data_IF_464775032380
#
_entry.id   IF_464775032380
#
_cell.length_a   1.000
_cell.length_b   1.000
_cell.length_c   1.000
_cell.angle_alpha   90.00
_cell.angle_beta   90.00
_cell.angle_gamma   90.00
#
_symmetry.space_group_name_H-M   'P 1'
#
loop_
_entity.id
_entity.type
_entity.pdbx_description
1 polymer ?
#
# COMPACT_ATOMS: atom_id res chain seq x y z
N UNK A 1 7.88 -4.19 -66.83
CA UNK A 1 7.70 -4.90 -65.78
C UNK A 1 8.75 -4.94 -65.26
N UNK A 2 7.73 -4.64 -63.59
CA UNK A 2 8.49 -4.43 -62.75
C UNK A 2 8.03 -4.78 -61.03
N UNK A 3 9.01 -5.47 -60.70
CA UNK A 3 8.69 -6.70 -59.88
C UNK A 3 8.09 -6.25 -58.61
N UNK A 4 7.10 -6.43 -58.40
CA UNK A 4 6.69 -6.06 -57.00
C UNK A 4 8.01 -6.70 -55.99
N UNK A 5 8.14 -5.66 -55.53
CA UNK A 5 8.68 -6.18 -53.99
C UNK A 5 7.32 -5.79 -52.79
N UNK A 6 6.84 -6.76 -52.28
CA UNK A 6 6.50 -6.98 -51.21
C UNK A 6 7.82 -6.58 -49.90
N UNK A 7 7.59 -5.65 -49.34
CA UNK A 7 8.26 -5.25 -47.98
C UNK A 7 7.27 -6.03 -47.63
N UNK A 8 7.48 -7.23 -46.78
CA UNK A 8 6.79 -7.87 -45.20
C UNK A 8 7.56 -7.06 -43.97
N UNK A 9 6.73 -5.95 -43.84
CA UNK A 9 6.33 -5.85 -42.77
C UNK A 9 6.02 -6.56 -41.74
N UNK A 10 6.81 -7.58 -40.91
CA UNK A 10 6.41 -8.51 -39.98
C UNK A 10 7.15 -7.53 -38.72
N UNK A 11 7.56 -6.54 -38.48
CA UNK A 11 7.71 -5.84 -36.70
C UNK A 11 6.75 -6.82 -36.11
N UNK A 12 6.84 -7.97 -36.00
CA UNK A 12 6.22 -8.13 -34.52
C UNK A 12 7.46 -7.90 -33.65
N UNK A 13 6.42 -6.72 -33.16
CA UNK A 13 7.02 -5.51 -32.07
C UNK A 13 6.75 -6.21 -30.50
N UNK A 14 8.59 -7.28 -30.19
CA UNK A 14 8.61 -7.92 -29.35
C UNK A 14 8.19 -6.99 -28.26
N UNK A 15 7.16 -7.17 -27.64
CA UNK A 15 6.45 -6.67 -26.74
C UNK A 15 6.80 -6.74 -25.34
N UNK A 16 6.87 -8.27 -25.17
CA UNK A 16 7.58 -8.83 -24.04
C UNK A 16 8.85 -8.08 -23.47
N UNK A 17 10.49 -8.66 -24.60
CA UNK A 17 11.00 -8.09 -24.45
C UNK A 17 11.41 -6.39 -23.53
N UNK A 18 10.75 -5.76 -24.52
CA UNK A 18 10.37 -4.09 -24.21
C UNK A 18 9.97 -4.33 -22.81
N UNK A 19 8.93 -4.56 -22.48
CA UNK A 19 8.27 -4.73 -21.14
C UNK A 19 9.51 -5.18 -20.29
N UNK A 20 10.20 -6.28 -20.47
CA UNK A 20 10.98 -6.70 -19.67
C UNK A 20 12.02 -5.89 -19.70
N UNK A 21 12.51 -4.79 -20.29
CA UNK A 21 13.58 -3.86 -20.64
C UNK A 21 13.26 -3.12 -19.76
N UNK A 22 12.05 -2.41 -19.78
CA UNK A 22 11.43 -1.50 -19.47
C UNK A 22 11.46 -2.05 -17.93
N UNK A 23 10.91 -2.69 -17.25
CA UNK A 23 10.95 -3.49 -16.15
C UNK A 23 12.40 -3.87 -15.31
N UNK A 24 13.52 -4.18 -16.07
CA UNK A 24 15.08 -4.20 -15.58
C UNK A 24 15.19 -2.18 -15.63
N UNK A 25 14.61 -2.12 -15.70
CA UNK A 25 15.26 -0.20 -15.77
C UNK A 25 14.69 0.36 -14.60
N UNK A 26 13.21 0.12 -13.87
CA UNK A 26 12.82 0.41 -13.36
C UNK A 26 12.77 -0.44 -12.00
N UNK A 27 13.44 -1.68 -11.58
CA UNK A 27 13.58 -2.54 -10.39
C UNK A 27 14.60 -2.11 -10.15
N UNK A 28 15.06 -1.16 -10.28
CA UNK A 28 16.45 -0.48 -9.29
C UNK A 28 16.61 0.97 -8.74
N UNK A 29 15.17 1.60 -9.72
CA UNK A 29 14.93 3.45 -9.44
C UNK A 29 14.47 3.34 -7.82
N UNK A 30 15.28 3.77 -7.21
CA UNK A 30 14.82 4.40 -5.76
C UNK A 30 13.87 5.54 -5.85
N UNK A 31 12.77 5.31 -5.52
CA UNK A 31 11.10 5.86 -5.54
C UNK A 31 11.26 6.97 -4.07
N UNK A 32 11.83 8.20 -4.84
CA UNK A 32 10.94 9.33 -3.14
C UNK A 32 9.80 9.15 -2.77
N UNK A 33 9.48 8.67 -1.16
CA UNK A 33 8.71 8.74 -0.68
C UNK A 33 8.35 9.86 0.18
N UNK A 34 7.14 10.38 -0.83
CA UNK A 34 6.39 11.99 -0.06
C UNK A 34 5.21 11.47 -0.48
N UNK A 35 4.05 12.69 -0.16
CA UNK A 35 2.99 12.90 -0.52
C UNK A 35 3.00 13.98 -2.02
N UNK A 36 2.44 12.83 -2.82
CA UNK A 36 2.18 13.65 -4.97
C UNK A 36 0.65 14.20 -4.77
N UNK A 37 -0.30 14.09 -4.19
CA UNK A 37 -1.27 14.07 -3.95
C UNK A 37 -1.26 16.34 -4.39
N UNK A 38 -2.77 16.57 -4.87
CA UNK A 38 -3.53 16.16 -5.35
C UNK A 38 -3.50 15.70 -6.38
N UNK A 39 -2.27 15.92 -7.11
CA UNK A 39 -1.97 15.85 -8.98
C UNK A 39 -2.04 14.23 -9.18
N UNK A 40 -2.40 14.13 -10.09
CA UNK A 40 -2.02 12.96 -11.04
C UNK A 40 -0.75 12.01 -10.88
N UNK A 41 -1.07 10.84 -10.46
CA UNK A 41 0.17 9.95 -9.99
C UNK A 41 0.01 8.76 -10.35
N UNK A 42 1.82 8.39 -10.67
CA UNK A 42 1.44 6.76 -11.29
C UNK A 42 2.62 6.43 -10.36
N UNK A 43 3.06 5.32 -9.82
CA UNK A 43 4.27 4.86 -9.41
C UNK A 43 3.84 2.76 -9.49
N UNK A 44 5.00 2.66 -9.18
CA UNK A 44 4.69 0.68 -8.90
C UNK A 44 4.95 0.63 -6.85
N UNK A 45 3.47 0.34 -6.94
CA UNK A 45 3.15 0.02 -5.35
C UNK A 45 3.89 -0.56 -4.74
N UNK A 46 4.10 -1.93 -5.09
CA UNK A 46 4.70 -3.17 -4.57
C UNK A 46 6.16 -2.41 -4.20
N UNK A 47 6.88 -1.75 -5.01
CA UNK A 47 8.23 -1.32 -5.01
C UNK A 47 8.29 -0.03 -3.88
N UNK A 48 7.27 0.59 -3.82
CA UNK A 48 6.62 1.39 -2.98
C UNK A 48 7.20 1.78 -1.28
N UNK A 49 6.05 0.21 -1.24
CA UNK A 49 5.39 -0.17 -0.30
C UNK A 49 6.55 -1.41 0.27
N UNK A 50 7.35 -1.82 -0.54
CA UNK A 50 8.55 -2.62 -0.05
C UNK A 50 9.64 -1.78 0.41
N UNK A 51 9.60 -0.56 -0.19
CA UNK A 51 10.37 0.33 0.08
C UNK A 51 10.28 0.94 1.30
N UNK A 52 9.46 1.63 2.14
CA UNK A 52 8.82 2.17 3.14
C UNK A 52 9.06 1.66 4.27
N UNK A 53 9.83 2.29 5.01
CA UNK A 53 10.90 1.41 6.22
C UNK A 53 10.18 2.08 7.24
N UNK A 54 9.20 3.21 7.13
CA UNK A 54 8.59 3.90 8.20
C UNK A 54 7.10 3.47 9.00
N UNK A 55 7.24 4.15 9.95
CA UNK A 55 5.42 3.19 10.72
C UNK A 55 4.34 3.60 9.75
N UNK A 56 4.33 4.59 9.08
CA UNK A 56 3.28 5.65 8.20
C UNK A 56 4.50 6.64 7.42
N UNK A 57 4.14 6.69 5.93
CA UNK A 57 4.19 7.72 4.89
C UNK A 57 3.23 7.95 4.51
N UNK A 58 2.49 9.17 4.08
CA UNK A 58 1.51 9.82 3.25
C UNK A 58 2.22 9.51 1.99
N UNK A 59 1.88 9.01 0.85
CA UNK A 59 2.28 8.94 -0.62
C UNK A 59 1.39 9.47 -1.70
N UNK A 60 0.09 9.82 -0.99
CA UNK A 60 -0.81 10.41 -2.35
C UNK A 60 -2.20 10.84 -1.28
N UNK A 61 -2.29 12.47 -1.26
CA UNK A 61 -3.82 12.87 -0.37
C UNK A 61 -4.78 13.55 -1.82
N UNK A 62 -5.67 13.46 -1.98
CA UNK A 62 -6.52 14.37 -2.26
C UNK A 62 -7.85 14.13 -1.63
N UNK A 63 -8.98 14.75 -2.56
CA UNK A 63 -10.39 15.13 -1.61
C UNK A 63 -11.12 14.15 -1.28
N UNK A 64 -10.75 12.79 -1.49
CA UNK A 64 -12.07 11.54 -1.73
C UNK A 64 -11.32 10.20 -0.97
N UNK A 65 -10.07 10.33 -1.34
CA UNK A 65 -9.23 9.31 -0.97
C UNK A 65 -7.85 9.74 -0.55
N UNK A 66 -6.94 8.73 0.41
CA UNK A 66 -5.49 9.03 0.96
C UNK A 66 -5.29 7.40 0.52
N UNK A 67 -3.44 7.42 0.07
CA UNK A 67 -3.06 6.59 -0.18
C UNK A 67 -1.77 6.79 0.70
N UNK A 68 -1.32 5.36 1.78
CA UNK A 68 -0.34 5.74 2.62
C UNK A 68 0.52 4.12 2.49
N UNK A 69 1.55 4.41 2.98
CA UNK A 69 2.07 3.60 3.23
C UNK A 69 2.88 3.06 4.22
N UNK A 70 2.94 1.61 5.04
CA UNK A 70 3.23 1.45 6.34
C UNK A 70 4.34 -0.03 6.19
N UNK A 71 5.12 0.31 7.70
CA UNK A 71 6.03 -1.27 7.91
C UNK A 71 6.03 -1.41 9.05
N UNK A 72 5.24 -2.23 9.46
CA UNK A 72 4.84 -2.72 10.85
C UNK A 72 6.14 -3.99 11.35
N UNK A 73 6.95 -3.21 12.19
CA UNK A 73 8.14 -4.63 12.95
C UNK A 73 7.60 -5.60 13.46
N UNK A 74 8.66 -6.94 13.46
CA UNK A 74 8.01 -8.10 14.35
C UNK A 74 7.48 -7.68 15.51
N UNK A 75 6.84 -8.21 15.77
CA UNK A 75 5.85 -8.25 17.22
C UNK A 75 5.27 -7.14 17.55
N UNK A 76 5.24 -6.24 16.24
CA UNK A 76 4.28 -5.05 16.40
C UNK A 76 2.85 -4.87 15.96
N UNK A 77 2.60 -3.71 16.39
CA UNK A 77 0.63 -3.94 15.46
C UNK A 77 0.22 -2.40 14.93
N UNK A 78 -0.81 -2.14 14.18
CA UNK A 78 -1.08 -1.17 14.25
C UNK A 78 -1.89 -0.30 14.66
N UNK A 79 -2.46 -0.93 16.25
CA UNK A 79 -2.99 -0.71 17.10
C UNK A 79 -4.56 -1.01 17.26
N UNK A 80 -5.58 -1.21 18.10
CA UNK A 80 -6.75 -0.94 18.21
C UNK A 80 -7.41 0.58 17.95
N UNK A 81 -8.25 0.57 16.82
CA UNK A 81 -9.02 1.68 16.44
C UNK A 81 -10.08 1.90 15.92
N UNK A 82 -10.82 2.79 15.17
CA UNK A 82 -12.09 2.68 14.64
C UNK A 82 -11.78 4.17 14.07
N UNK A 83 -12.39 4.22 12.53
CA UNK A 83 -13.03 4.94 11.78
C UNK A 83 -13.88 5.11 11.63
N UNK A 84 -15.02 6.41 12.24
CA UNK A 84 -16.78 6.03 12.09
C UNK A 84 -17.00 6.74 10.64
N UNK A 85 -16.32 7.74 10.53
CA UNK A 85 -16.85 8.51 8.91
C UNK A 85 -15.47 8.29 7.52
N UNK A 86 -15.25 6.74 7.96
CA UNK A 86 -14.58 6.64 6.33
C UNK A 86 -14.12 4.92 6.25
N UNK A 87 -14.26 4.38 4.94
CA UNK A 87 -13.65 3.07 4.76
C UNK A 87 -12.38 2.97 4.44
N UNK A 88 -12.06 1.93 4.94
CA UNK A 88 -10.04 1.43 4.31
C UNK A 88 -9.98 0.27 3.71
N UNK A 89 -9.19 0.36 3.05
CA UNK A 89 -8.68 -1.13 1.92
C UNK A 89 -7.13 -1.40 2.72
N UNK A 90 -6.50 -1.93 2.87
CA UNK A 90 -5.33 -2.97 2.84
C UNK A 90 -4.86 -3.50 2.62
N UNK A 91 -3.62 -3.22 1.60
CA UNK A 91 -3.07 -4.57 0.68
C UNK A 91 -1.64 -4.81 1.60
N UNK A 92 -1.20 -6.15 1.74
CA UNK A 92 -0.69 -6.66 1.98
C UNK A 92 0.55 -6.78 0.99
N UNK A 93 1.98 -6.17 0.90
CA UNK A 93 2.72 -6.81 -0.39
C UNK A 93 3.78 -7.25 0.59
N UNK A 94 4.16 -7.51 1.38
CA UNK A 94 4.94 -8.40 2.37
C UNK A 94 4.95 -8.67 3.79
N UNK A 95 5.13 -10.04 3.99
CA UNK A 95 5.18 -10.12 5.73
C UNK A 95 3.64 -10.82 5.79
N UNK A 96 3.41 -11.22 7.27
CA UNK A 96 2.16 -11.99 7.58
C UNK A 96 1.38 -11.62 9.07
N UNK A 97 0.15 -11.42 9.14
CA UNK A 97 -0.01 -10.97 10.70
C UNK A 97 -1.54 -11.76 10.61
N UNK A 98 -2.17 -10.96 11.65
CA UNK A 98 -3.34 -11.40 12.38
C UNK A 98 -4.54 -10.17 11.85
N UNK A 99 -5.31 -10.18 10.89
CA UNK A 99 -6.41 -9.30 10.91
C UNK A 99 -7.64 -9.25 12.19
N UNK A 100 -7.73 -8.70 13.10
CA UNK A 100 -9.30 -8.71 13.95
C UNK A 100 -10.09 -7.29 13.66
N UNK A 101 -11.61 -7.51 13.55
CA UNK A 101 -12.32 -6.70 13.21
C UNK A 101 -13.71 -7.13 14.13
N UNK A 102 -14.56 -5.88 14.51
CA UNK A 102 -15.66 -6.07 15.20
C UNK A 102 -16.37 -4.99 15.34
N UNK A 103 -17.41 -4.53 16.03
CA UNK A 103 -18.65 -3.82 16.65
C UNK A 103 -18.22 -3.02 17.24
N UNK A 104 -17.59 -3.77 18.53
CA UNK A 104 -17.24 -3.09 19.55
C UNK A 104 -15.35 -3.32 20.07
N UNK A 105 -15.16 -2.54 20.89
CA UNK A 105 -13.75 -2.77 21.12
C UNK A 105 -13.20 -3.37 21.96
N UNK A 106 -14.22 -4.12 22.88
CA UNK A 106 -13.94 -5.83 23.19
C UNK A 106 -14.19 -6.71 22.65
N UNK A 107 -14.57 -6.74 21.32
CA UNK A 107 -15.38 -7.98 20.82
C UNK A 107 -14.76 -7.82 19.72
N UNK A 108 -13.92 -8.56 19.02
CA UNK A 108 -12.94 -8.68 17.55
C UNK A 108 -13.32 -9.85 17.29
N UNK A 109 -14.60 -10.17 16.84
CA UNK A 109 -14.95 -11.66 16.85
C UNK A 109 -14.62 -12.02 15.12
N UNK A 110 -14.29 -11.56 14.60
CA UNK A 110 -13.76 -11.19 13.06
C UNK A 110 -12.48 -11.39 13.07
N UNK A 111 -11.66 -12.71 12.43
CA UNK A 111 -10.27 -12.95 12.96
C UNK A 111 -9.94 -13.71 11.52
N UNK A 112 -8.74 -13.31 11.00
CA UNK A 112 -8.28 -13.82 9.76
C UNK A 112 -6.61 -13.40 9.70
N UNK A 113 -5.96 -14.51 9.61
CA UNK A 113 -4.60 -14.76 8.89
C UNK A 113 -4.57 -14.18 7.53
N UNK A 114 -3.32 -13.38 7.40
CA UNK A 114 -3.19 -12.57 5.90
C UNK A 114 -1.40 -12.67 5.81
N UNK A 115 -1.33 -12.73 4.36
CA UNK A 115 0.19 -12.58 3.91
C UNK A 115 0.08 -11.51 2.90
N UNK A 116 0.88 -11.98 1.73
CA UNK A 116 0.96 -10.89 0.67
C UNK A 116 0.18 -11.55 -0.40
N UNK A 117 0.08 -10.76 -0.97
CA UNK A 117 -1.52 -10.55 -1.92
C UNK A 117 -3.05 -10.62 -1.27
N UNK A 118 -2.47 -10.66 -0.02
CA UNK A 118 -3.91 -10.47 0.51
C UNK A 118 -4.58 -8.81 1.30
N UNK A 119 -5.50 -8.81 0.37
CA UNK A 119 -5.75 -7.74 0.84
C UNK A 119 -7.63 -7.65 1.78
N UNK A 120 -7.50 -6.32 2.87
CA UNK A 120 -9.00 -6.61 3.42
C UNK A 120 -9.29 -4.81 3.74
N UNK A 121 -10.45 -4.97 3.87
CA UNK A 121 -11.39 -3.94 3.51
C UNK A 121 -12.14 -3.91 5.02
N UNK A 122 -12.03 -2.28 6.07
CA UNK A 122 -12.84 -1.89 6.68
C UNK A 122 -14.13 -1.14 6.93
N UNK A 123 -14.80 -1.71 6.80
CA UNK A 123 -16.24 -0.69 7.24
C UNK A 123 -16.08 0.25 7.86
N UNK A 124 -16.66 1.32 7.50
CA UNK A 124 -16.54 2.55 8.64
C UNK A 124 -17.11 2.14 10.04
N UNK A 125 -16.67 2.63 10.93
CA UNK A 125 -17.32 2.11 12.49
C UNK A 125 -16.97 0.70 13.43
N UNK A 126 -16.31 0.20 12.34
CA UNK A 126 -15.49 -1.19 12.92
C UNK A 126 -14.16 -0.90 13.72
N UNK A 127 -14.18 -1.57 14.74
CA UNK A 127 -13.10 -1.61 15.55
C UNK A 127 -11.82 -2.39 14.88
N UNK A 128 -10.67 -2.10 14.91
CA UNK A 128 -10.06 -3.31 13.98
C UNK A 128 -8.29 -3.28 14.59
N UNK A 129 -7.73 -4.15 14.12
CA UNK A 129 -5.84 -4.06 14.63
C UNK A 129 -5.43 -5.01 13.47
N UNK A 130 -4.11 -4.34 13.26
CA UNK A 130 -3.75 -5.94 12.39
C UNK A 130 -2.21 -6.28 13.55
N UNK A 131 -2.00 -7.16 13.83
CA UNK A 131 -1.13 -7.30 14.36
C UNK A 131 0.19 -8.47 13.55
N UNK A 132 1.54 -7.97 13.34
CA UNK A 132 2.61 -8.45 13.49
C UNK A 132 2.95 -10.52 13.79
N UNK A 133 2.40 -11.29 13.42
CA UNK A 133 2.76 -12.80 13.30
C UNK A 133 3.70 -13.47 12.95
N UNK A 134 4.07 -12.85 12.08
CA UNK A 134 5.76 -13.25 11.03
C UNK A 134 6.65 -13.06 11.77
N UNK A 135 7.62 -13.50 10.76
CA UNK A 135 9.34 -12.97 11.54
C UNK A 135 10.04 -12.33 10.70
N UNK A 136 9.73 -11.09 9.49
CA UNK A 136 9.84 -9.95 9.18
C UNK A 136 8.85 -9.27 9.09
N UNK A 137 8.88 -7.59 8.84
CA UNK A 137 8.36 -6.49 8.91
C UNK A 137 6.89 -6.84 7.83
N UNK A 138 5.57 -6.27 8.41
CA UNK A 138 5.20 -6.17 7.43
C UNK A 138 4.90 -4.97 6.35
N UNK A 139 4.78 -4.89 5.44
CA UNK A 139 5.36 -4.02 4.20
C UNK A 139 3.28 -4.04 3.68
N UNK A 140 3.00 -2.97 3.60
CA UNK A 140 1.55 -2.61 3.70
C UNK A 140 0.96 -1.32 2.41
N UNK A 141 -0.15 -0.89 1.95
CA UNK A 141 -0.49 0.39 2.05
C UNK A 141 -1.71 -0.05 1.99
N UNK A 142 -2.30 1.23 2.33
CA UNK A 142 -3.90 1.58 3.20
C UNK A 142 -4.60 2.58 2.26
N UNK A 143 -5.47 2.35 2.19
CA UNK A 143 -6.09 3.68 1.18
C UNK A 143 -7.63 4.15 1.82
N UNK A 144 -7.24 5.15 2.73
CA UNK A 144 -8.61 6.00 3.48
C UNK A 144 -9.40 6.79 2.61
N UNK A 145 -10.78 6.84 2.68
CA UNK A 145 -12.13 7.24 1.77
C UNK A 145 -12.81 7.41 2.68
N UNK A 146 -12.89 8.89 3.26
CA UNK A 146 -11.95 9.73 2.67
C UNK A 146 -10.29 9.81 2.87
N UNK A 147 -9.90 10.85 3.02
CA UNK A 147 -8.87 10.58 4.07
C UNK A 147 -8.36 10.81 5.57
N UNK A 148 -7.26 10.11 6.12
CA UNK A 148 -8.09 9.97 7.45
C UNK A 148 -7.06 10.95 8.20
N UNK A 149 -5.00 11.58 7.48
CA UNK A 149 -4.34 11.92 8.00
C UNK A 149 -4.44 13.54 7.37
N UNK A 150 -3.42 14.25 8.07
CA UNK A 150 -2.95 15.45 7.02
C UNK A 150 -2.03 15.15 6.09
N UNK A 151 -1.89 16.07 5.15
CA UNK A 151 -1.17 15.82 4.08
C UNK A 151 0.53 15.82 4.95
N UNK A 152 1.33 14.75 3.77
CA UNK A 152 2.34 15.27 4.06
C UNK A 152 3.17 14.33 5.29
N UNK A 153 2.30 13.22 6.15
CA UNK A 153 2.31 12.71 7.50
C UNK A 153 3.49 11.99 7.04
N UNK A 154 4.42 11.74 7.81
CA UNK A 154 5.51 11.20 8.18
C UNK A 154 5.31 10.89 10.20
N UNK A 155 5.35 9.15 10.24
CA UNK A 155 5.31 8.28 11.38
C UNK A 155 6.72 7.78 11.29
N UNK A 156 7.63 7.98 12.36
CA UNK A 156 9.16 6.98 11.45
C UNK A 156 8.32 6.02 12.40
N UNK A 157 8.12 5.97 13.77
CA UNK A 157 7.57 4.42 15.05
C UNK A 157 5.66 4.88 15.23
N UNK A 158 5.70 3.73 15.83
CA UNK A 158 3.96 3.56 16.30
C UNK A 158 4.20 5.05 17.26
N UNK A 159 4.75 5.26 18.22
CA UNK A 159 5.02 6.01 19.09
C UNK A 159 4.31 7.33 18.62
N UNK A 160 4.99 7.80 17.53
CA UNK A 160 5.00 9.23 16.43
C UNK A 160 3.82 9.00 16.41
N UNK A 161 2.78 7.85 16.03
CA UNK A 161 1.56 8.23 15.35
C UNK A 161 0.50 8.27 16.29
N UNK A 162 0.99 7.55 17.33
CA UNK A 162 0.24 7.72 18.95
C UNK A 162 -0.27 8.91 19.22
N UNK A 163 0.84 9.45 19.03
CA UNK A 163 1.57 10.82 19.78
C UNK A 163 0.61 12.12 18.86
N UNK A 164 0.48 11.73 17.42
CA UNK A 164 -0.38 12.79 16.76
C UNK A 164 -2.04 12.36 16.64
N UNK A 165 -2.49 11.43 17.63
CA UNK A 165 -3.80 10.84 17.78
C UNK A 165 -4.46 11.53 19.04
N UNK A 166 -3.42 12.18 20.21
CA UNK A 166 -3.68 12.37 21.29
C UNK A 166 -4.42 14.32 20.64
#
# INVERSE_FOLDING_TARGET
MYPNEYISYTDEIDYESRFNYLRSEYANSFIELKDYGPEPFVVNIDEATKQNDTFRTALWTGTHLQLTLMSIPVGGEIGLESHPNLDQFIRIEDGEGLVKMGDRRDNLDFQKEVYDDFAFIIPAGKWHNLINTGNTPIKLYSIYAPPQHPRDTVHITKADSDAAEE
#
